data_IF_509495210669
#
_entry.id   IF_509495210669
#
_cell.length_a   1.000
_cell.length_b   1.000
_cell.length_c   1.000
_cell.angle_alpha   90.00
_cell.angle_beta   90.00
_cell.angle_gamma   90.00
#
_symmetry.space_group_name_H-M   'P 1'
#
loop_
_entity.id
_entity.type
_entity.pdbx_description
1 polymer ?
#
# COMPACT_ATOMS: atom_id res chain seq x y z
N UNK A 1 -12.53 17.93 -52.25
CA UNK A 1 -13.02 17.50 -51.89
C UNK A 1 -13.15 15.95 -50.65
N UNK A 2 -11.91 15.12 -51.04
CA UNK A 2 -11.97 13.96 -50.16
C UNK A 2 -11.08 14.73 -48.25
N UNK A 3 -10.77 16.14 -48.49
CA UNK A 3 -10.43 16.56 -47.26
C UNK A 3 -11.85 17.63 -46.53
N UNK A 4 -12.58 17.40 -47.11
CA UNK A 4 -13.53 18.38 -46.68
C UNK A 4 -14.42 17.20 -46.29
N UNK A 5 -14.75 16.11 -46.95
CA UNK A 5 -15.60 14.61 -46.10
C UNK A 5 -14.48 14.35 -44.81
N UNK A 6 -13.32 14.48 -44.54
CA UNK A 6 -12.47 14.10 -43.28
C UNK A 6 -12.93 14.92 -42.27
N UNK A 7 -13.16 16.33 -42.92
CA UNK A 7 -12.85 17.60 -41.44
C UNK A 7 -14.45 17.10 -41.02
N UNK A 8 -15.61 16.79 -41.95
CA UNK A 8 -16.94 16.72 -41.78
C UNK A 8 -17.35 14.97 -40.93
N UNK A 9 -16.17 14.54 -40.89
CA UNK A 9 -16.18 13.12 -40.40
C UNK A 9 -15.88 13.17 -39.09
N UNK A 10 -14.31 13.93 -38.76
CA UNK A 10 -13.88 14.26 -37.94
C UNK A 10 -15.40 15.36 -36.81
N UNK A 11 -15.69 16.53 -37.09
CA UNK A 11 -16.75 16.61 -36.46
C UNK A 11 -18.06 16.01 -36.22
N UNK A 12 -18.52 15.54 -36.99
CA UNK A 12 -19.92 14.63 -36.56
C UNK A 12 -19.08 13.63 -35.24
N UNK A 13 -18.06 13.38 -35.45
CA UNK A 13 -17.80 12.06 -34.30
C UNK A 13 -17.41 12.85 -32.95
N UNK A 14 -16.83 14.16 -32.83
CA UNK A 14 -16.84 14.89 -31.52
C UNK A 14 -18.66 15.06 -31.00
N UNK A 15 -18.95 15.73 -31.87
CA UNK A 15 -20.61 16.09 -31.11
C UNK A 15 -21.12 14.85 -30.48
N UNK A 16 -21.01 13.74 -31.08
CA UNK A 16 -21.33 12.40 -30.90
C UNK A 16 -20.95 12.09 -29.32
N UNK A 17 -19.83 12.26 -28.91
CA UNK A 17 -19.45 12.20 -27.37
C UNK A 17 -19.40 13.43 -26.44
N UNK A 18 -20.56 14.51 -27.18
CA UNK A 18 -21.00 15.26 -25.96
C UNK A 18 -22.58 14.97 -25.26
N UNK A 19 -23.04 13.75 -26.11
CA UNK A 19 -24.37 13.20 -25.46
C UNK A 19 -24.25 12.83 -24.32
N UNK A 20 -23.00 11.92 -24.20
CA UNK A 20 -22.94 11.14 -23.22
C UNK A 20 -22.80 11.56 -21.54
N UNK A 21 -22.81 12.84 -21.55
CA UNK A 21 -22.61 13.55 -19.96
C UNK A 21 -23.90 13.28 -19.27
N UNK A 22 -24.56 12.23 -18.76
CA UNK A 22 -25.50 12.01 -18.04
C UNK A 22 -25.34 12.59 -16.56
N UNK A 23 -26.12 13.13 -15.95
CA UNK A 23 -26.28 13.91 -14.43
C UNK A 23 -26.60 13.04 -13.68
N UNK A 24 -25.75 12.73 -12.98
CA UNK A 24 -25.55 11.92 -11.76
C UNK A 24 -25.96 12.71 -10.39
N UNK A 25 -27.51 12.54 -10.20
CA UNK A 25 -28.20 12.90 -9.29
C UNK A 25 -27.53 13.04 -7.96
N UNK A 26 -26.93 13.20 -7.50
CA UNK A 26 -26.04 13.15 -5.91
C UNK A 26 -27.03 12.71 -4.77
N UNK A 27 -27.17 11.63 -3.95
CA UNK A 27 -28.00 11.07 -2.94
C UNK A 27 -28.00 12.39 -1.73
N UNK A 28 -29.06 12.56 -1.49
CA UNK A 28 -28.88 13.88 0.17
C UNK A 28 -28.16 13.68 0.79
N UNK A 29 -27.03 14.36 1.19
CA UNK A 29 -25.78 14.40 1.81
C UNK A 29 -26.69 14.69 3.53
N UNK A 30 -27.05 13.07 4.23
CA UNK A 30 -27.40 13.22 5.79
C UNK A 30 -26.15 13.73 6.14
N UNK A 31 -26.05 14.77 6.87
CA UNK A 31 -24.93 15.41 7.54
C UNK A 31 -25.26 14.37 9.06
N UNK A 32 -24.57 13.29 9.42
CA UNK A 32 -24.26 12.38 10.41
C UNK A 32 -23.07 12.97 11.03
N UNK A 33 -23.13 13.71 11.82
CA UNK A 33 -21.72 14.33 12.62
C UNK A 33 -20.67 13.07 12.47
N UNK A 34 -19.27 13.31 12.31
CA UNK A 34 -18.37 12.45 12.80
C UNK A 34 -18.66 12.41 14.36
N UNK A 35 -18.72 10.80 14.55
CA UNK A 35 -19.07 10.21 16.38
C UNK A 35 -17.32 11.20 16.84
N UNK A 36 -17.18 11.61 18.03
CA UNK A 36 -16.26 12.38 18.50
C UNK A 36 -15.27 11.06 18.35
N UNK A 37 -13.73 11.31 17.35
CA UNK A 37 -12.88 9.87 18.12
C UNK A 37 -12.73 10.60 19.34
N UNK A 38 -13.04 8.90 19.95
CA UNK A 38 -12.58 8.77 21.25
C UNK A 38 -11.35 8.39 21.18
N UNK A 39 -10.50 9.09 21.83
CA UNK A 39 -9.12 8.40 21.51
C UNK A 39 -9.04 7.60 22.89
N UNK A 40 -9.69 6.27 22.62
CA UNK A 40 -8.59 5.44 23.34
C UNK A 40 -7.52 5.39 23.88
N UNK A 41 -7.10 5.89 25.03
CA UNK A 41 -5.89 5.84 25.71
C UNK A 41 -6.20 4.38 26.30
N UNK A 42 -5.43 3.36 25.24
CA UNK A 42 -4.81 1.89 25.74
C UNK A 42 -4.13 2.29 26.73
N UNK A 43 -4.55 1.83 28.40
CA UNK A 43 -3.80 1.68 28.76
C UNK A 43 -2.26 0.57 28.67
N UNK A 44 -1.32 0.13 29.83
CA UNK A 44 0.00 -0.62 29.49
C UNK A 44 -0.31 -1.79 28.29
N UNK A 45 0.05 -1.98 27.66
CA UNK A 45 -0.70 -3.46 27.16
C UNK A 45 0.08 -4.34 27.72
N UNK A 46 -0.31 -5.31 28.63
CA UNK A 46 0.25 -6.32 29.28
C UNK A 46 -0.16 -7.46 28.10
N UNK A 47 -0.71 -7.51 26.86
CA UNK A 47 -0.92 -8.32 26.10
C UNK A 47 0.29 -9.32 25.61
N UNK A 48 -0.07 -10.74 25.47
CA UNK A 48 0.21 -11.92 24.48
C UNK A 48 0.85 -10.88 23.59
N UNK A 49 2.24 -11.29 23.07
CA UNK A 49 2.64 -11.04 21.44
C UNK A 49 2.04 -11.18 20.08
N UNK A 50 1.49 -10.30 19.41
CA UNK A 50 0.79 -10.38 18.36
C UNK A 50 1.33 -11.10 17.72
N UNK A 51 0.77 -12.32 17.00
CA UNK A 51 1.78 -13.38 15.51
C UNK A 51 0.89 -12.62 14.81
N UNK A 52 1.97 -12.23 13.65
CA UNK A 52 1.59 -11.97 12.25
C UNK A 52 1.87 -13.09 11.34
N UNK A 53 0.71 -12.88 10.94
CA UNK A 53 0.37 -14.02 9.43
C UNK A 53 0.86 -13.56 8.08
N UNK A 54 1.40 -14.16 7.41
CA UNK A 54 1.91 -14.12 6.35
C UNK A 54 1.72 -15.51 5.13
N UNK A 55 0.85 -16.38 5.84
CA UNK A 55 0.28 -17.19 4.25
C UNK A 55 -0.78 -16.69 3.98
N UNK A 56 -0.91 -17.32 2.50
CA UNK A 56 -2.17 -16.94 1.42
C UNK A 56 -2.05 -18.18 0.39
N UNK A 57 -3.11 -18.06 0.01
CA UNK A 57 -3.48 -19.14 -1.32
C UNK A 57 -3.22 -18.23 -2.71
N UNK A 58 -3.66 -16.92 -2.41
CA UNK A 58 -3.67 -15.85 -3.52
C UNK A 58 -3.33 -15.05 -3.10
N UNK A 59 -2.87 -13.72 -4.44
CA UNK A 59 -2.16 -12.34 -4.02
C UNK A 59 -3.69 -11.94 -3.77
N UNK A 60 -4.39 -11.84 -3.53
CA UNK A 60 -5.62 -11.21 -3.13
C UNK A 60 -6.12 -11.51 -1.45
N UNK A 61 -5.17 -12.73 -1.01
CA UNK A 61 -4.79 -12.86 0.52
C UNK A 61 -4.10 -12.00 1.27
N UNK A 62 -3.22 -11.11 0.18
CA UNK A 62 -1.81 -10.53 0.99
C UNK A 62 -2.42 -8.57 0.72
N UNK A 63 -1.76 -8.38 1.93
CA UNK A 63 -1.84 -6.49 1.70
C UNK A 63 -0.93 -6.04 2.53
N UNK A 64 -0.48 -4.74 2.28
CA UNK A 64 0.15 -3.80 3.25
C UNK A 64 -0.26 -3.21 4.32
N UNK A 65 0.45 -3.84 5.73
CA UNK A 65 -0.10 -3.46 6.57
C UNK A 65 1.46 -2.92 7.26
N UNK A 66 1.05 -2.13 8.35
CA UNK A 66 2.28 -1.87 9.43
C UNK A 66 1.83 -2.53 10.49
N UNK A 67 2.97 -3.15 10.30
CA UNK A 67 3.55 -4.19 11.53
C UNK A 67 4.00 -3.74 12.70
N UNK A 68 5.01 -2.23 12.27
CA UNK A 68 6.00 -1.71 13.31
C UNK A 68 7.00 -2.61 13.28
N UNK A 69 7.97 -2.31 13.84
CA UNK A 69 9.42 -1.97 14.24
C UNK A 69 10.07 -0.97 15.47
N UNK A 70 11.34 -1.58 15.90
CA UNK A 70 11.80 -0.69 17.21
C UNK A 70 12.53 0.76 16.20
N UNK A 71 12.29 0.62 14.71
CA UNK A 71 12.30 1.70 14.49
C UNK A 71 11.25 2.77 13.81
N UNK A 72 9.89 2.29 14.43
CA UNK A 72 8.73 3.26 13.55
C UNK A 72 7.70 1.75 13.05
N UNK A 73 7.68 3.31 11.92
CA UNK A 73 6.46 2.73 10.84
C UNK A 73 7.62 1.33 10.43
N UNK A 74 6.65 -0.21 10.03
CA UNK A 74 7.53 -1.11 8.89
C UNK A 74 6.20 -1.40 8.48
N UNK A 75 6.13 -1.22 7.13
CA UNK A 75 5.02 -1.69 5.99
C UNK A 75 5.32 -3.16 5.64
N UNK A 76 4.69 -3.54 5.54
CA UNK A 76 5.26 -5.48 5.35
C UNK A 76 3.84 -6.15 4.46
N UNK A 77 4.47 -7.01 3.71
CA UNK A 77 2.81 -7.96 3.10
C UNK A 77 2.82 -9.07 4.14
N UNK A 78 1.66 -8.84 4.23
CA UNK A 78 0.81 -9.84 5.05
C UNK A 78 -0.47 -10.02 4.84
N UNK A 79 -1.17 -11.24 5.45
CA UNK A 79 -2.33 -11.99 5.23
C UNK A 79 -3.55 -10.73 5.35
N UNK A 80 -4.44 -10.32 4.63
CA UNK A 80 -5.48 -9.74 5.02
C UNK A 80 -5.91 -10.06 6.34
N UNK A 81 -6.24 -10.48 6.67
CA UNK A 81 -6.88 -10.99 8.35
C UNK A 81 -5.49 -11.14 9.44
N UNK A 82 -4.51 -11.15 9.15
CA UNK A 82 -3.45 -11.09 9.99
C UNK A 82 -3.86 -9.71 10.68
N UNK A 83 -3.47 -9.93 12.34
CA UNK A 83 -3.35 -8.75 13.21
C UNK A 83 -2.20 -7.99 13.05
N UNK A 84 -2.17 -7.03 13.63
CA UNK A 84 -0.90 -6.60 13.82
C UNK A 84 -0.91 -5.30 14.79
N UNK A 85 0.14 -4.98 15.73
CA UNK A 85 0.60 -4.29 16.90
C UNK A 85 1.50 -3.57 16.64
N UNK A 86 1.53 -2.59 15.63
CA UNK A 86 2.88 -1.48 16.11
C UNK A 86 2.71 -0.99 16.99
N UNK A 87 1.87 -0.20 18.19
CA UNK A 87 1.83 0.57 18.98
C UNK A 87 2.89 -0.90 20.44
N UNK A 88 2.02 -1.85 20.30
CA UNK A 88 2.92 -2.23 21.17
C UNK A 88 3.96 -2.78 21.06
N UNK A 89 4.59 -2.88 19.59
CA UNK A 89 6.18 -3.23 19.13
C UNK A 89 6.97 -1.57 19.65
N UNK A 90 6.27 -0.55 19.19
CA UNK A 90 7.00 0.35 19.93
C UNK A 90 6.90 0.77 21.17
N UNK A 91 6.22 0.35 22.23
CA UNK A 91 6.36 0.05 23.84
C UNK A 91 7.18 -0.49 24.16
N UNK A 92 7.27 -1.93 23.66
CA UNK A 92 8.28 -2.91 23.66
C UNK A 92 9.39 -2.71 23.78
N UNK A 93 10.00 -2.15 22.75
CA UNK A 93 11.03 -1.49 22.54
C UNK A 93 11.66 -0.24 22.98
N UNK A 94 10.62 0.89 23.69
CA UNK A 94 10.71 1.96 24.01
C UNK A 94 11.34 0.75 25.59
N UNK A 95 10.60 0.50 26.40
CA UNK A 95 10.50 -0.22 27.32
C UNK A 95 12.02 -1.10 27.64
N UNK A 96 12.36 -1.35 26.29
CA UNK A 96 13.58 -2.73 26.11
C UNK A 96 14.86 -1.14 25.75
N UNK A 97 14.74 -0.13 25.57
CA UNK A 97 15.86 0.43 25.69
C UNK A 97 16.41 0.50 23.87
N UNK A 98 15.43 -0.24 23.06
CA UNK A 98 16.66 -0.57 21.76
C UNK A 98 15.76 0.23 20.19
N UNK A 99 15.18 1.44 21.04
CA UNK A 99 14.57 2.59 20.17
C UNK A 99 15.49 2.78 19.19
N UNK A 100 15.44 2.61 18.05
CA UNK A 100 16.38 3.63 16.91
C UNK A 100 15.63 4.68 15.39
N UNK A 101 16.23 4.98 14.75
CA UNK A 101 15.83 5.45 13.34
C UNK A 101 16.00 4.55 11.86
N UNK A 102 15.49 4.04 11.58
CA UNK A 102 15.57 3.57 10.24
C UNK A 102 14.55 4.23 9.37
N UNK A 103 14.99 4.04 7.88
CA UNK A 103 14.01 4.01 6.84
C UNK A 103 13.38 2.71 6.39
N UNK A 104 12.21 3.49 5.35
CA UNK A 104 11.43 1.92 5.17
C UNK A 104 11.70 1.76 3.90
N UNK A 105 11.08 0.63 3.07
CA UNK A 105 11.23 0.92 1.57
C UNK A 105 9.91 0.68 1.05
N UNK A 106 9.41 1.55 0.45
CA UNK A 106 8.23 1.48 -0.21
C UNK A 106 7.56 0.52 -0.98
N UNK A 107 6.21 -0.34 -0.31
CA UNK A 107 5.59 -1.63 -0.98
C UNK A 107 4.71 -1.09 -2.03
N UNK A 108 4.88 -1.00 -3.22
CA UNK A 108 3.68 -0.91 -3.90
C UNK A 108 2.70 -1.66 -3.59
N UNK A 109 2.73 -3.16 -3.73
CA UNK A 109 1.94 -4.10 -4.04
C UNK A 109 2.48 -5.70 -2.98
N UNK A 110 1.71 -6.35 -3.18
CA UNK A 110 2.13 -7.73 -2.20
C UNK A 110 1.24 -9.08 -3.45
N UNK A 111 2.27 -9.81 -3.48
CA UNK A 111 1.86 -11.33 -3.82
C UNK A 111 2.05 -12.34 -3.38
N UNK A 112 1.18 -13.45 -3.58
CA UNK A 112 0.99 -14.96 -2.31
C UNK A 112 2.52 -15.82 -3.24
N UNK A 113 3.69 -15.71 -2.81
CA UNK A 113 4.80 -16.91 -3.40
C UNK A 113 4.57 -18.00 -2.84
N UNK A 114 5.01 -19.08 -3.03
CA UNK A 114 4.88 -19.88 -2.60
C UNK A 114 4.36 -20.03 -1.00
N UNK A 115 3.06 -19.74 -0.59
CA UNK A 115 1.86 -19.48 -0.07
C UNK A 115 2.22 -18.70 1.00
N UNK A 116 3.19 -17.66 0.86
CA UNK A 116 3.54 -16.82 1.85
C UNK A 116 3.52 -15.45 1.36
N UNK A 117 2.91 -13.91 1.78
CA UNK A 117 2.74 -12.92 1.49
C UNK A 117 4.45 -12.22 0.53
N UNK A 118 4.34 -11.95 -0.02
CA UNK A 118 5.93 -10.73 -0.57
C UNK A 118 5.57 -9.75 -1.00
N UNK A 119 6.58 -8.65 -1.03
CA UNK A 119 6.15 -7.57 -1.68
C UNK A 119 6.67 -8.45 -3.36
N UNK A 120 5.83 -7.58 -4.04
CA UNK A 120 6.15 -7.65 -5.81
C UNK A 120 7.24 -6.21 -5.51
N UNK A 121 8.12 -6.96 -6.58
CA UNK A 121 9.32 -6.13 -6.50
C UNK A 121 9.30 -4.88 -7.28
N UNK A 122 9.24 -3.69 -6.70
CA UNK A 122 9.51 -2.92 -7.67
C UNK A 122 10.54 -2.60 -8.00
N UNK A 123 10.30 -2.37 -9.98
CA UNK A 123 11.15 -2.23 -10.52
C UNK A 123 12.40 -0.99 -10.14
N UNK A 124 13.41 -1.39 -8.81
CA UNK A 124 14.38 -0.25 -8.06
C UNK A 124 15.89 -0.73 -8.94
N UNK A 125 15.60 -1.92 -8.64
CA UNK A 125 17.16 -2.34 -8.97
C UNK A 125 17.39 -2.75 -10.27
N UNK A 126 16.70 -2.37 -11.24
CA UNK A 126 17.02 -2.80 -13.27
C UNK A 126 17.71 -1.30 -13.62
N UNK A 127 17.23 -0.14 -12.81
CA UNK A 127 17.84 0.74 -12.84
C UNK A 127 19.60 1.23 -12.34
N UNK A 128 20.30 0.29 -11.50
CA UNK A 128 21.46 0.34 -11.06
C UNK A 128 22.02 -0.71 -11.64
N UNK A 129 23.31 0.03 -12.54
CA UNK A 129 24.71 -0.49 -13.00
C UNK A 129 24.54 -1.33 -11.91
N UNK A 130 25.36 -2.73 -12.39
CA UNK A 130 25.75 -3.99 -11.99
C UNK A 130 27.32 -3.57 -11.61
N UNK A 131 27.51 -3.41 -9.79
CA UNK A 131 28.76 -3.58 -9.72
C UNK A 131 29.38 -4.47 -10.58
N UNK A 132 31.14 -3.30 -11.13
CA UNK A 132 32.06 -4.30 -12.32
C UNK A 132 32.64 -5.36 -11.63
N UNK A 133 32.79 -6.49 -12.26
CA UNK A 133 33.61 -7.43 -11.58
C UNK A 133 35.00 -7.01 -11.03
N UNK A 134 35.13 -7.48 -10.15
CA UNK A 134 36.97 -6.65 -10.02
C UNK A 134 37.44 -7.99 -10.64
N UNK A 135 38.03 -7.81 -11.59
CA UNK A 135 39.06 -8.37 -12.60
C UNK A 135 40.12 -8.27 -11.58
N UNK A 136 40.61 -9.75 -11.40
CA UNK A 136 41.73 -10.40 -10.79
C UNK A 136 43.06 -9.99 -11.08
N UNK A 137 43.36 -8.59 -9.88
CA UNK A 137 45.14 -8.09 -10.30
C UNK A 137 45.61 -9.09 -9.62
N UNK A 138 46.45 -10.22 -10.28
CA UNK A 138 47.22 -11.13 -9.57
C UNK A 138 48.50 -10.27 -10.16
#
# INVERSE_FOLDING_TARGET
MSRLLSRCLSTLLLLACLVSTGCVAAPPADTAAPPPATGSASGPATGKPVTVTTTCRTDADCTVKNVGNCCGAFPACVNVNSATDPKGVMAQCQASGMMSVCGFREISACQCVAGQCAAKDAQADTLRPAPPSTEMVH
#
